data_IF_292527643360
#
_entry.id   IF_292527643360
#
_cell.length_a   1.000
_cell.length_b   1.000
_cell.length_c   1.000
_cell.angle_alpha   90.00
_cell.angle_beta   90.00
_cell.angle_gamma   90.00
#
_symmetry.space_group_name_H-M   'P 1'
#
loop_
_entity.id
_entity.type
_entity.pdbx_description
1 polymer ?
#
# COMPACT_ATOMS: atom_id res chain seq x y z
N UNK A 1 -71.14 1.10 -55.92
CA UNK A 1 -70.13 0.34 -56.06
C UNK A 1 -68.88 0.87 -55.52
N UNK A 2 -68.22 0.59 -54.09
CA UNK A 2 -67.58 1.28 -53.79
C UNK A 2 -67.02 0.68 -53.29
N UNK A 3 -65.27 0.86 -54.24
CA UNK A 3 -64.21 -0.14 -53.76
C UNK A 3 -63.40 0.15 -52.63
N UNK A 4 -63.67 -0.74 -51.54
CA UNK A 4 -62.40 0.10 -50.39
C UNK A 4 -60.80 -0.39 -51.07
N UNK A 5 -60.09 0.58 -51.05
CA UNK A 5 -58.72 0.14 -50.58
C UNK A 5 -57.85 -0.39 -49.69
N UNK A 6 -57.43 -1.31 -49.30
CA UNK A 6 -56.88 -1.83 -48.10
C UNK A 6 -55.55 -1.66 -48.37
N UNK A 7 -54.65 -0.47 -47.43
CA UNK A 7 -53.43 0.02 -47.60
C UNK A 7 -52.88 -0.98 -46.47
N UNK A 8 -52.14 -1.43 -46.50
CA UNK A 8 -50.92 -2.78 -45.98
C UNK A 8 -50.06 -1.80 -45.04
N UNK A 9 -49.54 -1.47 -44.07
CA UNK A 9 -48.69 -0.90 -43.40
C UNK A 9 -47.05 -2.11 -43.20
N UNK A 10 -46.49 -1.81 -43.50
CA UNK A 10 -45.17 -2.59 -43.50
C UNK A 10 -44.42 -2.53 -42.35
N UNK A 11 -44.89 -2.89 -41.13
CA UNK A 11 -43.72 -2.55 -39.90
C UNK A 11 -42.46 -2.94 -40.21
N UNK A 12 -41.09 -2.46 -40.20
CA UNK A 12 -40.03 -2.51 -40.36
C UNK A 12 -39.55 -2.43 -39.38
N UNK A 13 -39.31 -3.74 -38.42
CA UNK A 13 -38.63 -4.19 -36.70
C UNK A 13 -37.39 -3.84 -36.90
N UNK A 14 -36.73 -2.79 -36.15
CA UNK A 14 -35.07 -2.67 -35.96
C UNK A 14 -35.04 -3.44 -35.25
N UNK A 15 -34.31 -4.55 -35.46
CA UNK A 15 -33.80 -5.66 -34.47
C UNK A 15 -32.19 -4.50 -34.39
N UNK A 16 -32.41 -4.27 -32.64
CA UNK A 16 -31.41 -4.03 -31.76
C UNK A 16 -30.33 -5.20 -31.50
N UNK A 17 -29.41 -5.03 -31.85
CA UNK A 17 -28.64 -6.42 -31.66
C UNK A 17 -27.74 -6.09 -30.55
N UNK A 18 -28.07 -6.42 -29.29
CA UNK A 18 -27.13 -5.94 -28.27
C UNK A 18 -25.87 -6.92 -28.40
N UNK A 19 -24.76 -5.97 -28.58
CA UNK A 19 -23.57 -6.55 -28.85
C UNK A 19 -23.39 -6.98 -26.95
N UNK A 20 -22.83 -8.08 -26.76
CA UNK A 20 -22.23 -8.43 -25.50
C UNK A 20 -21.19 -7.60 -25.25
N UNK A 21 -21.28 -6.48 -24.56
CA UNK A 21 -19.65 -6.39 -23.72
C UNK A 21 -19.28 -6.85 -22.93
N UNK A 22 -18.57 -8.28 -23.29
CA UNK A 22 -17.84 -9.04 -22.45
C UNK A 22 -16.33 -8.42 -22.39
N UNK A 23 -15.96 -7.96 -21.12
CA UNK A 23 -14.61 -7.78 -21.07
C UNK A 23 -13.84 -8.79 -21.54
N UNK A 24 -13.30 -8.75 -22.43
CA UNK A 24 -12.10 -9.42 -23.22
C UNK A 24 -10.98 -9.13 -22.74
N UNK A 25 -10.17 -10.02 -22.02
CA UNK A 25 -8.95 -9.82 -21.54
C UNK A 25 -8.44 -9.08 -22.67
N UNK A 26 -7.67 -8.79 -22.73
CA UNK A 26 -6.70 -8.07 -24.17
C UNK A 26 -6.18 -9.32 -24.11
N UNK A 27 -5.67 -9.81 -25.28
CA UNK A 27 -4.83 -10.75 -25.71
C UNK A 27 -3.56 -10.18 -25.06
N UNK A 28 -2.03 -11.19 -24.18
CA UNK A 28 -1.57 -10.47 -23.86
C UNK A 28 -0.20 -9.90 -24.70
N UNK A 29 -0.21 -10.39 -25.82
CA UNK A 29 0.43 -10.20 -26.96
C UNK A 29 0.04 -8.67 -27.40
N UNK A 30 -1.62 -8.39 -27.46
CA UNK A 30 -2.25 -6.77 -28.00
C UNK A 30 -1.40 -5.68 -26.57
N UNK A 31 -1.54 -6.45 -25.47
CA UNK A 31 -1.66 -5.54 -24.59
C UNK A 31 0.24 -4.85 -24.16
N UNK A 32 0.78 -5.89 -24.71
CA UNK A 32 2.48 -6.10 -24.61
C UNK A 32 2.77 -4.74 -25.89
N UNK A 33 1.96 -5.27 -26.90
CA UNK A 33 2.34 -4.11 -28.51
C UNK A 33 1.61 -2.67 -28.39
N UNK A 34 0.49 -2.74 -27.62
CA UNK A 34 0.09 -1.61 -27.28
C UNK A 34 0.95 -0.48 -26.22
N UNK A 35 1.53 -0.97 -25.54
CA UNK A 35 2.51 -0.65 -24.22
C UNK A 35 3.85 -0.27 -24.82
N UNK A 36 4.24 -0.95 -25.33
CA UNK A 36 5.37 -0.75 -25.84
C UNK A 36 5.17 1.05 -27.27
N UNK A 37 4.10 0.66 -27.92
CA UNK A 37 3.53 1.98 -28.64
C UNK A 37 3.80 3.61 -27.75
N UNK A 38 3.39 2.89 -26.35
CA UNK A 38 3.46 4.22 -25.88
C UNK A 38 4.58 4.53 -24.58
N UNK A 39 5.61 3.49 -25.08
CA UNK A 39 7.04 3.54 -24.67
C UNK A 39 7.60 3.81 -23.15
N UNK A 40 6.53 4.10 -22.11
CA UNK A 40 6.57 4.84 -21.30
C UNK A 40 5.58 4.42 -20.43
N UNK A 41 5.56 4.33 -19.09
CA UNK A 41 5.15 4.12 -17.55
C UNK A 41 5.67 5.67 -16.87
N UNK A 42 4.84 5.39 -15.87
CA UNK A 42 5.23 6.73 -14.65
C UNK A 42 3.99 6.45 -13.39
N UNK A 43 5.69 5.86 -12.64
CA UNK A 43 5.06 5.22 -11.25
C UNK A 43 5.33 6.47 -10.62
N UNK A 44 4.96 6.14 -9.55
CA UNK A 44 4.96 7.36 -8.02
C UNK A 44 4.74 6.34 -6.49
N UNK A 45 6.02 7.38 -6.09
CA UNK A 45 6.11 6.50 -4.35
C UNK A 45 6.65 4.73 -4.60
N UNK A 46 7.41 4.69 -5.48
CA UNK A 46 8.30 3.44 -5.19
C UNK A 46 9.44 3.75 -4.83
N UNK A 47 9.91 3.48 -3.73
CA UNK A 47 10.98 3.33 -3.17
C UNK A 47 11.54 2.02 -3.21
N UNK A 48 12.96 2.30 -4.62
CA UNK A 48 13.74 0.75 -4.54
C UNK A 48 14.28 0.06 -3.31
N UNK A 49 14.47 0.54 -1.94
CA UNK A 49 14.68 -0.56 -1.09
C UNK A 49 12.63 -0.79 -0.45
N UNK A 50 12.50 -0.34 -1.06
CA UNK A 50 10.31 -1.03 -0.46
C UNK A 50 9.97 -2.17 -1.14
N UNK A 51 10.11 -3.10 -0.62
CA UNK A 51 9.45 -4.49 -1.03
C UNK A 51 9.91 -5.08 -2.43
N UNK A 52 11.26 -4.88 -2.35
CA UNK A 52 11.86 -5.08 -3.77
C UNK A 52 11.65 -4.33 -5.15
N UNK A 53 10.44 -3.03 -5.17
CA UNK A 53 10.44 -1.86 -6.18
C UNK A 53 11.54 -1.91 -7.04
N UNK A 54 12.99 -1.50 -6.62
CA UNK A 54 14.09 -1.19 -7.63
C UNK A 54 14.32 -2.64 -8.60
N UNK A 55 14.38 -3.91 -7.75
CA UNK A 55 14.48 -4.94 -8.89
C UNK A 55 13.36 -5.08 -9.63
N UNK A 56 11.58 -4.94 -9.23
CA UNK A 56 10.49 -4.79 -10.17
C UNK A 56 10.60 -4.12 -11.25
N UNK A 57 11.02 -2.72 -10.62
CA UNK A 57 11.00 -1.64 -12.20
C UNK A 57 12.08 -2.24 -12.62
N UNK A 58 13.23 -2.48 -12.35
CA UNK A 58 14.17 -3.04 -13.72
C UNK A 58 14.31 -3.97 -14.51
N UNK A 59 13.58 -5.22 -13.38
CA UNK A 59 12.63 -6.56 -14.22
C UNK A 59 11.82 -6.35 -15.28
N UNK A 60 10.93 -5.45 -15.13
CA UNK A 60 9.87 -4.96 -16.24
C UNK A 60 10.68 -4.42 -17.21
N UNK A 61 11.74 -3.02 -16.82
CA UNK A 61 12.15 -2.27 -17.78
C UNK A 61 12.67 -3.32 -18.80
N UNK A 62 13.93 -4.05 -18.38
CA UNK A 62 13.96 -5.37 -18.86
C UNK A 62 13.60 -6.51 -19.89
N UNK A 63 12.63 -6.89 -19.47
CA UNK A 63 11.14 -8.03 -20.07
C UNK A 63 10.51 -6.92 -20.98
N UNK A 64 10.08 -5.64 -21.03
CA UNK A 64 9.02 -5.13 -22.06
C UNK A 64 9.79 -3.92 -22.54
N UNK A 65 10.77 -3.23 -21.78
CA UNK A 65 11.69 -2.54 -23.14
C UNK A 65 11.21 -1.21 -22.75
N UNK A 66 10.34 -0.83 -21.92
CA UNK A 66 9.57 0.40 -21.82
C UNK A 66 10.43 1.57 -20.50
N UNK A 67 10.37 2.58 -20.68
CA UNK A 67 10.84 3.79 -20.08
C UNK A 67 10.18 3.81 -18.92
N UNK A 68 10.99 3.64 -17.45
CA UNK A 68 9.79 3.87 -16.00
C UNK A 68 10.57 5.26 -15.95
N UNK A 69 9.24 5.76 -15.30
CA UNK A 69 9.66 7.18 -14.89
C UNK A 69 9.25 7.61 -13.90
N UNK A 70 10.26 7.54 -12.76
CA UNK A 70 9.82 7.17 -10.82
C UNK A 70 9.56 8.68 -10.93
N UNK A 71 8.17 8.83 -9.79
CA UNK A 71 8.52 10.26 -9.16
C UNK A 71 7.59 10.04 -8.04
N UNK A 72 8.55 11.02 -6.90
CA UNK A 72 8.14 10.82 -5.48
C UNK A 72 8.68 9.42 -4.72
N UNK A 73 9.63 9.04 -4.90
CA UNK A 73 10.51 7.64 -4.45
C UNK A 73 10.44 7.71 -2.96
N UNK A 74 9.84 8.48 -2.31
CA UNK A 74 9.75 8.36 -0.75
C UNK A 74 8.32 9.24 -0.46
N UNK A 75 7.57 9.33 -1.55
CA UNK A 75 5.91 9.68 -1.08
C UNK A 75 5.30 8.50 -0.19
N UNK A 76 3.81 9.62 0.00
CA UNK A 76 3.23 9.02 0.69
C UNK A 76 2.01 8.66 -0.02
N UNK A 77 0.82 8.01 0.02
CA UNK A 77 -0.30 7.72 -0.52
C UNK A 77 -1.53 9.13 -0.28
N UNK A 78 -1.13 9.89 0.74
CA UNK A 78 -1.93 11.24 0.34
C UNK A 78 -1.58 12.22 -0.35
N UNK A 79 0.03 11.95 -0.65
CA UNK A 79 0.78 12.87 -1.57
C UNK A 79 0.46 12.32 -3.22
N UNK A 80 0.41 10.74 -3.59
CA UNK A 80 0.15 10.07 -4.56
C UNK A 80 -1.42 10.70 -5.45
N UNK A 81 -2.37 10.29 -4.09
CA UNK A 81 -4.07 11.26 -4.57
C UNK A 81 -3.69 12.85 -5.12
N UNK A 82 -3.12 13.37 -3.79
CA UNK A 82 -2.99 14.64 -4.80
C UNK A 82 -2.18 15.11 -5.76
N UNK A 83 -1.45 13.85 -6.59
CA UNK A 83 -0.50 14.17 -7.59
C UNK A 83 -1.09 13.84 -8.74
N UNK A 84 -2.22 12.89 -8.41
CA UNK A 84 -3.52 12.73 -9.91
C UNK A 84 -4.14 13.68 -9.90
N UNK A 85 -4.83 14.26 -8.90
CA UNK A 85 -5.50 15.25 -9.18
C UNK A 85 -4.47 16.91 -9.20
N UNK A 86 -3.64 17.24 -9.22
CA UNK A 86 -3.00 17.96 -9.63
C UNK A 86 -2.56 18.21 -11.23
N UNK A 87 -2.43 16.79 -11.99
CA UNK A 87 -1.98 16.49 -13.25
C UNK A 87 -3.49 16.51 -14.02
N UNK A 88 -4.54 16.46 -13.40
CA UNK A 88 -5.64 16.17 -14.36
C UNK A 88 -5.57 16.45 -15.53
N UNK A 89 -5.92 15.74 -16.97
CA UNK A 89 -5.29 16.54 -18.29
C UNK A 89 -3.85 16.94 -18.35
N UNK A 90 -3.32 16.72 -17.59
CA UNK A 90 -2.05 16.22 -18.01
C UNK A 90 -1.56 15.30 -18.96
N UNK A 91 -0.60 15.26 -20.08
CA UNK A 91 -0.21 14.12 -20.42
C UNK A 91 1.42 13.80 -19.98
N UNK A 92 2.06 14.77 -19.59
CA UNK A 92 3.63 15.18 -19.92
C UNK A 92 4.03 14.16 -18.17
N UNK A 93 5.17 13.87 -18.47
CA UNK A 93 5.67 13.22 -17.16
C UNK A 93 5.20 13.23 -15.96
N UNK A 94 5.01 14.42 -15.32
CA UNK A 94 4.40 14.71 -14.03
C UNK A 94 3.26 13.97 -13.66
N UNK A 95 2.71 13.32 -14.34
CA UNK A 95 1.12 12.59 -14.70
C UNK A 95 1.50 11.40 -14.14
N UNK A 96 0.90 10.28 -13.09
CA UNK A 96 1.03 9.15 -12.74
C UNK A 96 0.15 8.07 -13.64
N UNK A 97 0.72 7.48 -13.88
CA UNK A 97 0.19 6.02 -14.73
C UNK A 97 -0.82 5.08 -13.22
N UNK A 98 0.04 4.77 -12.88
CA UNK A 98 -0.14 4.03 -11.38
C UNK A 98 0.15 4.47 -9.92
N UNK A 99 -0.49 4.61 -9.04
CA UNK A 99 -0.32 5.08 -7.74
C UNK A 99 0.13 3.17 -6.81
N UNK A 100 0.74 3.14 -5.70
CA UNK A 100 0.63 2.60 -4.77
C UNK A 100 0.61 3.15 -3.35
N UNK A 101 -0.77 2.61 -3.16
CA UNK A 101 -1.36 3.23 -1.42
C UNK A 101 -1.58 2.03 -0.60
N UNK A 102 -1.33 2.96 0.35
CA UNK A 102 -2.14 1.67 1.89
C UNK A 102 -3.83 1.63 1.60
N UNK A 103 -4.14 0.50 1.71
CA UNK A 103 -5.52 0.09 1.07
C UNK A 103 -6.59 1.18 1.62
N UNK A 104 -6.43 1.76 2.56
CA UNK A 104 -7.47 2.77 3.09
C UNK A 104 -7.94 3.70 2.04
N UNK A 105 -6.41 3.78 0.92
CA UNK A 105 -6.79 5.38 0.07
C UNK A 105 -7.28 4.71 -0.72
N UNK A 106 -7.69 3.43 -1.66
CA UNK A 106 -8.10 2.85 -2.54
C UNK A 106 -9.82 3.33 -2.44
N UNK A 107 -10.45 3.05 -1.74
CA UNK A 107 -11.97 3.62 -1.58
C UNK A 107 -11.49 5.29 -1.50
N UNK A 108 -10.70 5.78 -1.11
CA UNK A 108 -11.14 7.60 -0.98
C UNK A 108 -10.95 8.20 -2.36
N UNK A 109 -10.11 7.46 -3.47
CA UNK A 109 -9.14 7.50 -4.47
C UNK A 109 -10.57 7.68 -5.80
N UNK A 110 -11.42 6.15 -5.49
CA UNK A 110 -12.22 5.69 -6.29
C UNK A 110 -13.53 6.66 -6.02
N UNK A 111 -13.60 7.07 -4.66
CA UNK A 111 -14.70 7.89 -4.57
C UNK A 111 -14.19 9.42 -5.26
N UNK A 112 -13.35 9.79 -4.70
CA UNK A 112 -12.49 10.77 -5.80
C UNK A 112 -12.75 11.28 -6.91
N UNK A 113 -13.26 9.71 -8.16
CA UNK A 113 -13.30 9.69 -9.56
C UNK A 113 -11.61 9.43 -10.27
N UNK A 114 -10.88 9.27 -9.06
CA UNK A 114 -9.44 9.10 -9.53
C UNK A 114 -8.81 8.15 -10.37
N UNK A 115 -9.38 6.80 -10.17
CA UNK A 115 -8.97 5.21 -10.76
C UNK A 115 -9.80 5.19 -12.03
N UNK A 116 -9.47 4.06 -12.73
CA UNK A 116 -10.12 3.50 -13.81
C UNK A 116 -10.34 2.16 -13.31
N UNK A 117 -11.43 0.98 -13.10
CA UNK A 117 -11.04 -0.23 -12.92
C UNK A 117 -10.29 -1.03 -14.05
N UNK A 118 -9.83 -2.47 -13.77
CA UNK A 118 -8.77 -2.44 -14.36
C UNK A 118 -8.63 -4.25 -13.54
N UNK A 119 -9.29 -5.52 -14.07
CA UNK A 119 -8.77 -6.59 -13.67
C UNK A 119 -7.33 -7.61 -14.15
N UNK A 120 -6.48 -8.09 -13.58
CA UNK A 120 -5.65 -9.24 -13.87
C UNK A 120 -5.69 -10.25 -14.02
N UNK A 121 -5.07 -11.05 -14.89
CA UNK A 121 -5.36 -12.63 -15.14
C UNK A 121 -5.64 -13.02 -14.08
N UNK A 122 -5.04 -12.65 -13.17
CA UNK A 122 -5.04 -13.51 -11.54
C UNK A 122 -5.67 -13.32 -10.98
N UNK A 123 -6.68 -12.30 -10.93
CA UNK A 123 -8.00 -11.76 -10.16
C UNK A 123 -8.63 -12.31 -9.22
N UNK A 124 -8.90 -13.85 -9.22
CA UNK A 124 -9.50 -14.47 -8.24
C UNK A 124 -8.61 -15.03 -7.11
N UNK A 125 -7.23 -15.19 -7.18
CA UNK A 125 -6.65 -15.40 -6.24
C UNK A 125 -6.20 -14.38 -5.49
N UNK A 126 -6.53 -13.09 -5.66
CA UNK A 126 -6.17 -11.83 -4.82
C UNK A 126 -7.58 -11.91 -3.34
N UNK A 127 -7.64 -12.46 -2.84
CA UNK A 127 -8.34 -11.77 -1.77
C UNK A 127 -9.92 -11.23 -1.82
N UNK A 128 -10.74 -11.57 -1.33
CA UNK A 128 -11.97 -10.46 -1.62
C UNK A 128 -11.95 -9.11 -1.00
N UNK A 129 -11.09 -9.57 0.25
CA UNK A 129 -11.48 -7.98 1.34
C UNK A 129 -10.17 -7.17 1.20
N UNK A 130 -9.48 -7.75 0.61
CA UNK A 130 -8.13 -6.81 0.22
C UNK A 130 -8.66 -6.26 -1.68
N UNK A 131 -9.95 -6.08 -2.11
CA UNK A 131 -9.92 -5.56 -3.91
C UNK A 131 -11.36 -4.53 -3.58
N UNK A 132 -11.16 -4.23 -4.73
CA UNK A 132 -12.69 -3.40 -5.34
C UNK A 132 -13.63 -4.38 -5.53
N UNK A 133 -14.67 -4.87 -5.72
CA UNK A 133 -14.91 -6.08 -6.76
C UNK A 133 -15.07 -5.45 -8.19
N UNK A 134 -15.01 -4.29 -8.58
CA UNK A 134 -15.48 -3.52 -9.80
C UNK A 134 -13.51 -3.66 -10.44
N UNK A 135 -12.54 -3.53 -9.61
CA UNK A 135 -11.46 -3.57 -9.81
C UNK A 135 -11.01 -2.10 -10.33
N UNK A 136 -11.08 -1.47 -9.74
CA UNK A 136 -10.74 0.71 -9.21
C UNK A 136 -8.89 0.51 -8.80
N UNK A 137 -8.98 -0.68 -7.65
CA UNK A 137 -7.46 -0.77 -6.85
C UNK A 137 -8.11 -2.04 -6.29
N UNK A 138 -6.78 -3.29 -6.17
CA UNK A 138 -6.27 -4.23 -4.96
C UNK A 138 -5.24 -4.45 -4.52
N UNK A 139 -5.35 -5.00 -3.30
CA UNK A 139 -4.07 -5.40 -2.46
C UNK A 139 -2.96 -6.28 -4.16
N UNK A 140 -1.81 -5.67 -3.67
CA UNK A 140 -0.42 -6.30 -4.23
C UNK A 140 0.52 -6.92 -3.31
N UNK A 141 0.72 -6.77 -1.90
CA UNK A 141 1.23 -7.07 -1.37
C UNK A 141 1.10 -6.29 0.24
N UNK A 142 1.61 -7.02 1.33
CA UNK A 142 1.40 -6.59 2.97
C UNK A 142 2.73 -6.94 3.51
N UNK A 143 2.91 -6.00 4.25
CA UNK A 143 3.72 -5.78 5.57
C UNK A 143 3.82 -6.02 6.73
N UNK A 144 4.28 -5.86 7.70
CA UNK A 144 3.86 -6.40 9.34
C UNK A 144 4.26 -5.06 9.77
N UNK A 145 3.44 -4.47 10.90
CA UNK A 145 4.18 -3.58 11.37
C UNK A 145 4.68 -4.21 12.47
N UNK A 146 5.82 -3.02 12.84
CA UNK A 146 7.13 -3.64 14.12
C UNK A 146 8.05 -2.52 14.67
N UNK A 147 9.26 -2.55 15.26
CA UNK A 147 9.43 -1.72 15.93
C UNK A 147 10.99 -1.89 15.46
N UNK A 148 11.52 -0.73 14.47
CA UNK A 148 13.15 -0.77 14.34
C UNK A 148 13.69 -0.22 15.31
N UNK A 149 14.71 -0.50 15.61
CA UNK A 149 15.59 -0.24 17.16
C UNK A 149 17.18 -0.26 16.66
N UNK A 150 17.73 1.42 17.43
CA UNK A 150 18.94 1.29 16.72
C UNK A 150 19.50 0.86 18.16
N UNK A 151 20.26 -0.22 18.49
CA UNK A 151 20.92 -0.98 19.64
C UNK A 151 22.32 -0.41 20.48
N UNK A 152 22.52 0.78 18.90
CA UNK A 152 23.85 1.47 19.71
C UNK A 152 23.14 2.54 20.50
N UNK A 153 21.74 3.02 20.67
CA UNK A 153 21.16 3.98 21.64
C UNK A 153 20.31 2.62 22.09
N UNK A 154 20.08 2.49 22.33
CA UNK A 154 18.65 1.31 22.84
C UNK A 154 19.09 -0.40 23.35
N UNK A 155 19.77 -0.25 24.32
CA UNK A 155 20.21 -0.99 25.23
C UNK A 155 19.12 -2.54 25.12
N UNK A 156 18.16 -2.23 25.98
CA UNK A 156 17.39 -3.17 25.94
C UNK A 156 16.07 -2.93 24.70
N UNK A 157 15.68 -3.75 23.58
CA UNK A 157 14.45 -3.25 22.78
C UNK A 157 12.74 -3.48 23.56
N UNK A 158 12.28 -2.64 23.05
CA UNK A 158 10.69 -2.86 23.53
C UNK A 158 10.75 -4.04 23.00
N UNK A 159 9.60 -5.12 23.50
CA UNK A 159 9.29 -6.04 22.99
C UNK A 159 7.58 -6.01 22.41
N UNK A 160 6.86 -4.85 23.22
CA UNK A 160 5.67 -4.20 23.01
C UNK A 160 5.18 -3.79 22.74
N UNK A 161 3.86 -3.23 22.51
CA UNK A 161 3.38 -1.52 22.37
C UNK A 161 3.41 -1.14 23.95
N UNK A 162 2.93 -1.73 25.37
CA UNK A 162 3.22 -1.10 26.65
C UNK A 162 4.59 -0.39 26.81
N UNK A 163 5.34 -1.45 26.58
CA UNK A 163 6.68 -0.90 26.78
C UNK A 163 7.23 0.15 26.29
N UNK A 164 6.64 0.53 25.04
CA UNK A 164 7.14 2.27 24.61
C UNK A 164 7.03 3.08 26.05
N UNK A 165 6.12 3.09 27.08
CA UNK A 165 5.70 4.40 27.61
C UNK A 165 7.16 3.68 28.60
N UNK A 166 8.07 2.89 28.98
CA UNK A 166 8.88 3.40 30.05
C UNK A 166 9.54 4.24 29.79
N UNK A 167 9.92 4.74 31.07
CA UNK A 167 10.84 6.11 31.23
C UNK A 167 12.41 5.85 30.09
N UNK A 168 12.51 4.87 30.30
CA UNK A 168 13.98 4.10 29.61
C UNK A 168 13.80 4.65 28.12
N UNK A 169 13.14 4.74 27.74
CA UNK A 169 12.57 5.33 26.31
C UNK A 169 12.49 6.24 26.20
N UNK A 170 12.69 7.92 26.69
CA UNK A 170 12.62 8.40 26.64
C UNK A 170 13.20 9.60 25.59
N UNK A 171 12.75 10.12 24.87
CA UNK A 171 12.81 11.05 23.07
C UNK A 171 13.07 10.01 22.59
N UNK A 172 12.66 8.85 22.57
CA UNK A 172 12.89 7.94 21.75
C UNK A 172 12.21 7.01 20.56
N UNK A 173 11.02 7.75 20.95
CA UNK A 173 9.99 6.84 19.90
C UNK A 173 9.57 7.84 19.12
N UNK A 174 9.57 7.19 17.43
CA UNK A 174 8.85 7.99 16.94
C UNK A 174 7.71 7.40 15.61
N UNK A 175 7.17 8.08 14.95
CA UNK A 175 6.18 7.48 13.82
C UNK A 175 7.28 8.05 12.49
N UNK A 176 6.67 7.13 11.33
CA UNK A 176 7.26 6.67 10.39
C UNK A 176 6.95 8.27 9.59
N UNK A 177 5.97 8.88 9.70
CA UNK A 177 5.88 9.92 8.75
C UNK A 177 4.37 10.38 9.54
N UNK A 178 3.68 11.78 8.89
CA UNK A 178 2.31 12.17 9.37
C UNK A 178 1.54 11.19 9.50
N UNK A 179 0.76 10.96 10.88
CA UNK A 179 -0.60 10.06 11.19
C UNK A 179 -1.95 10.39 10.05
N UNK A 180 -1.78 11.95 9.52
CA UNK A 180 -3.04 12.29 9.00
C UNK A 180 -3.14 11.92 7.88
N UNK A 181 -1.87 11.41 6.69
CA UNK A 181 -1.68 11.14 5.64
C UNK A 181 -1.36 9.84 5.10
N UNK A 182 0.03 9.01 6.29
CA UNK A 182 0.57 8.07 6.02
C UNK A 182 0.25 7.35 6.51
N UNK A 183 -0.24 5.66 5.54
CA UNK A 183 -0.66 4.38 5.50
C UNK A 183 0.14 3.95 7.35
N UNK A 184 1.01 3.83 7.06
CA UNK A 184 1.91 3.22 7.90
C UNK A 184 1.92 3.61 9.71
N UNK A 185 1.89 5.00 9.64
CA UNK A 185 1.99 5.81 10.85
C UNK A 185 0.22 5.41 11.44
N UNK A 186 -1.01 5.76 10.32
CA UNK A 186 -2.22 5.36 10.47
C UNK A 186 -2.26 3.97 11.34
N UNK A 187 -1.74 3.11 10.61
CA UNK A 187 -1.61 1.60 11.45
C UNK A 187 -1.02 1.77 12.80
N UNK A 188 -0.14 2.51 12.82
CA UNK A 188 1.18 2.65 13.89
C UNK A 188 0.09 2.81 15.52
N UNK A 189 -0.97 4.18 15.16
CA UNK A 189 -1.73 4.82 16.45
C UNK A 189 -3.15 3.25 16.10
N UNK A 190 -3.30 3.09 15.34
CA UNK A 190 -4.43 2.07 14.94
C UNK A 190 -4.06 1.03 16.10
N UNK A 191 -2.97 0.16 15.83
CA UNK A 191 -2.41 -0.94 16.39
C UNK A 191 -2.47 -0.55 17.58
N UNK A 192 -1.70 0.59 18.32
CA UNK A 192 -1.43 1.07 19.75
C UNK A 192 -2.67 1.07 20.35
N UNK A 193 -3.05 1.52 19.50
CA UNK A 193 -5.47 1.34 19.91
C UNK A 193 -5.37 0.36 20.45
N UNK A 194 -5.35 -0.66 19.50
CA UNK A 194 -5.86 -2.11 19.63
C UNK A 194 -4.73 -2.78 20.59
N UNK A 195 -3.98 -2.72 20.99
CA UNK A 195 -3.19 -3.12 22.21
C UNK A 195 -3.68 -2.83 23.57
N UNK A 196 -4.21 -1.67 24.00
CA UNK A 196 -5.13 -1.67 24.99
C UNK A 196 -6.35 -2.63 25.18
N UNK A 197 -6.51 -3.31 24.30
CA UNK A 197 -8.11 -3.69 24.30
C UNK A 197 -9.11 -3.06 23.51
N UNK A 198 -9.14 -2.03 22.77
CA UNK A 198 -10.55 -1.15 22.53
C UNK A 198 -10.72 -1.97 21.53
N UNK A 199 -11.95 -1.98 21.12
CA UNK A 199 -12.50 -2.16 19.77
C UNK A 199 -12.31 -1.69 18.22
N UNK A 200 -12.52 -2.43 17.43
CA UNK A 200 -11.82 -2.10 15.88
C UNK A 200 -12.54 -0.66 15.73
N UNK A 201 -11.70 -0.27 14.75
CA UNK A 201 -12.29 1.04 13.82
C UNK A 201 -12.05 2.19 14.74
N UNK A 202 -13.06 3.29 15.11
CA UNK A 202 -13.31 4.38 15.67
C UNK A 202 -12.50 4.45 17.24
N UNK A 203 -13.01 3.13 18.02
CA UNK A 203 -12.49 3.08 19.34
C UNK A 203 -11.11 2.59 19.33
N UNK A 204 -10.63 1.75 18.64
CA UNK A 204 -9.20 1.71 18.62
C UNK A 204 -8.21 2.95 18.38
N UNK A 205 -8.69 3.70 17.36
CA UNK A 205 -8.16 5.43 16.87
C UNK A 205 -8.19 5.86 17.96
N UNK A 206 -9.24 6.20 18.95
CA UNK A 206 -9.11 7.06 19.71
C UNK A 206 -8.07 6.61 20.87
N UNK A 207 -8.24 5.14 20.93
CA UNK A 207 -7.11 4.73 21.81
C UNK A 207 -5.91 4.85 21.78
N UNK A 208 -5.24 4.92 20.81
CA UNK A 208 -4.29 4.80 19.77
C UNK A 208 -4.08 6.29 20.06
N UNK A 209 -4.81 7.07 19.58
CA UNK A 209 -4.68 8.46 19.87
C UNK A 209 -4.16 9.03 21.62
N UNK A 210 -4.72 8.50 22.36
CA UNK A 210 -4.33 8.05 23.76
C UNK A 210 -2.59 7.82 24.21
N UNK A 211 -2.95 7.20 23.30
CA UNK A 211 -1.35 6.13 23.74
C UNK A 211 -0.53 7.02 22.81
N UNK A 212 -0.48 8.07 22.25
CA UNK A 212 0.72 8.64 21.83
C UNK A 212 0.20 10.20 22.37
N UNK A 213 -0.16 10.24 23.16
CA UNK A 213 -0.56 11.50 24.29
C UNK A 213 0.58 11.40 25.47
N UNK A 214 0.08 10.07 25.86
CA UNK A 214 1.11 9.70 27.15
C UNK A 214 2.55 9.27 26.91
N UNK A 215 2.88 8.71 25.51
CA UNK A 215 3.97 9.22 24.71
C UNK A 215 4.31 10.01 24.98
N UNK A 216 3.57 11.02 24.75
CA UNK A 216 4.21 13.04 24.55
C UNK A 216 4.54 13.45 25.86
N UNK A 217 3.24 12.95 27.08
CA UNK A 217 3.35 13.96 28.06
C UNK A 217 4.43 12.88 28.55
N UNK A 218 4.87 11.88 28.95
CA UNK A 218 6.05 11.29 29.22
C UNK A 218 7.17 11.01 28.54
N UNK A 219 7.22 12.38 27.87
CA UNK A 219 8.51 12.43 26.83
C UNK A 219 9.09 11.74 26.03
N UNK A 220 8.52 10.42 25.87
CA UNK A 220 9.30 9.47 25.04
C UNK A 220 8.76 9.57 23.29
N UNK A 221 8.05 10.46 23.07
CA UNK A 221 7.57 10.81 21.24
C UNK A 221 8.66 11.77 21.46
N UNK A 222 9.76 11.79 19.78
CA UNK A 222 10.36 12.28 19.17
C UNK A 222 9.49 13.55 18.50
N UNK A 223 9.79 14.45 18.85
CA UNK A 223 8.87 15.75 17.39
C UNK A 223 9.58 15.23 16.05
N UNK A 224 9.66 14.68 15.48
CA UNK A 224 10.44 14.49 14.33
C UNK A 224 10.06 12.62 13.56
N UNK A 225 9.76 12.47 12.49
CA UNK A 225 9.33 11.73 11.77
C UNK A 225 11.37 10.56 11.95
N UNK A 226 10.55 9.23 12.19
CA UNK A 226 11.99 8.74 11.40
C UNK A 226 12.10 8.18 10.43
N UNK A 227 12.87 8.06 10.02
CA UNK A 227 13.88 7.37 8.73
C UNK A 227 14.52 6.65 8.78
N UNK A 228 15.16 6.13 7.47
CA UNK A 228 16.42 5.30 8.11
C UNK A 228 17.77 5.80 8.27
N UNK A 229 17.86 7.10 7.69
CA UNK A 229 19.27 8.08 8.24
C UNK A 229 18.64 8.40 9.48
N UNK A 230 17.66 8.87 9.86
CA UNK A 230 17.48 9.46 10.90
C UNK A 230 17.57 8.24 12.51
N UNK A 231 16.89 7.20 11.97
CA UNK A 231 17.21 6.10 13.00
C UNK A 231 18.69 5.60 12.82
N UNK A 232 19.26 5.62 11.72
CA UNK A 232 20.65 5.01 12.21
C UNK A 232 21.62 5.97 13.03
N UNK A 233 21.35 7.23 12.68
CA UNK A 233 22.04 8.42 13.43
C UNK A 233 21.73 8.77 14.92
N UNK A 234 20.57 7.64 15.37
CA UNK A 234 20.16 7.90 16.75
C UNK A 234 19.02 8.96 17.01
N UNK A 235 18.54 9.86 16.23
CA UNK A 235 17.89 11.11 16.47
C UNK A 235 16.68 10.17 16.93
N UNK A 236 15.88 9.37 16.01
CA UNK A 236 14.76 8.79 16.33
C UNK A 236 14.54 7.09 16.42
N UNK A 237 15.75 6.62 17.75
CA UNK A 237 16.03 5.47 17.98
C UNK A 237 15.08 4.46 17.71
N UNK A 238 13.91 4.27 17.93
CA UNK A 238 12.84 3.48 17.73
C UNK A 238 11.76 4.59 16.81
N UNK A 239 11.52 3.29 15.93
CA UNK A 239 10.43 4.13 14.87
C UNK A 239 9.43 2.71 14.58
N UNK A 240 8.23 3.34 14.50
CA UNK A 240 7.54 2.52 13.98
C UNK A 240 7.73 2.04 12.26
N UNK A 241 7.86 0.82 11.53
CA UNK A 241 8.09 0.81 10.35
C UNK A 241 7.90 -1.36 10.31
N UNK A 242 7.53 -1.22 8.73
CA UNK A 242 7.28 -2.40 8.24
C UNK A 242 8.43 -3.50 8.75
N UNK A 243 8.47 -4.60 8.78
CA UNK A 243 9.11 -5.42 8.96
C UNK A 243 10.48 -5.50 8.11
N UNK A 244 9.73 -5.73 6.88
CA UNK A 244 10.79 -5.58 5.57
C UNK A 244 11.82 -4.47 5.21
N UNK A 245 11.63 -3.24 6.10
CA UNK A 245 12.32 -2.04 6.23
C UNK A 245 13.20 -2.16 7.04
N UNK A 246 12.53 -2.95 8.16
CA UNK A 246 13.77 -2.75 9.08
C UNK A 246 14.82 -3.72 8.57
N UNK A 247 14.58 -4.89 8.34
CA UNK A 247 15.62 -6.00 7.64
C UNK A 247 16.54 -5.49 6.71
N UNK A 248 15.86 -4.13 5.96
CA UNK A 248 16.45 -3.79 4.73
C UNK A 248 17.30 -2.69 5.41
N UNK A 249 16.87 -2.21 5.94
CA UNK A 249 17.93 -0.97 6.89
C UNK A 249 18.73 -1.78 7.27
N UNK A 250 18.86 -2.97 8.23
CA UNK A 250 20.13 -3.53 8.55
C UNK A 250 21.03 -4.59 8.14
N UNK A 251 20.79 -4.71 6.70
CA UNK A 251 21.35 -5.18 5.77
C UNK A 251 22.42 -3.87 4.58
N UNK A 252 21.63 -3.11 4.72
CA UNK A 252 21.78 -1.77 4.23
C UNK A 252 22.86 -0.92 5.43
N UNK A 253 22.72 -0.63 6.44
CA UNK A 253 23.88 -0.84 7.28
C UNK A 253 25.11 -1.59 7.59
N UNK A 254 25.04 -2.41 7.30
CA UNK A 254 25.83 -3.86 7.30
C UNK A 254 26.19 -4.14 8.78
N UNK A 255 25.38 -3.62 9.63
CA UNK A 255 25.54 -3.86 11.26
C UNK A 255 25.96 -2.70 11.61
N UNK A 256 25.95 -1.23 11.13
CA UNK A 256 26.43 -0.51 11.42
C UNK A 256 25.98 1.05 11.47
N UNK A 257 24.92 1.22 12.29
CA UNK A 257 24.30 0.91 13.36
C UNK A 257 23.99 -0.46 13.36
N UNK A 258 23.91 -1.64 14.46
CA UNK A 258 23.05 -2.72 14.27
C UNK A 258 21.48 -2.21 14.80
N UNK A 259 20.34 -2.83 14.19
CA UNK A 259 19.25 -2.69 14.28
C UNK A 259 18.42 -3.73 14.77
N UNK A 260 17.73 -3.39 15.17
CA UNK A 260 16.48 -4.84 15.94
C UNK A 260 15.57 -4.25 15.33
N UNK A 261 14.47 -5.64 14.94
CA UNK A 261 13.31 -5.51 14.13
C UNK A 261 12.26 -6.17 15.41
N UNK A 262 11.91 -5.55 15.94
CA UNK A 262 10.96 -6.21 16.98
C UNK A 262 9.35 -6.06 16.61
N UNK A 263 8.78 -7.83 16.20
CA UNK A 263 7.06 -7.44 15.97
C UNK A 263 6.37 -7.44 17.40
N UNK A 264 5.33 -6.55 17.60
CA UNK A 264 5.04 -6.60 19.22
C UNK A 264 4.11 -8.01 19.13
N UNK A 265 4.11 -8.06 20.62
CA UNK A 265 3.43 -9.27 20.82
C UNK A 265 2.16 -9.40 21.08
N UNK A 266 1.49 -8.50 21.66
CA UNK A 266 0.10 -8.20 22.05
C UNK A 266 -1.15 -7.91 20.78
N UNK A 267 -0.68 -6.88 19.98
CA UNK A 267 -1.02 -7.11 18.33
C UNK A 267 -0.14 -6.82 17.34
N UNK A 268 -0.36 -7.84 16.53
CA UNK A 268 0.53 -7.89 15.10
C UNK A 268 -0.52 -7.51 13.66
N UNK A 269 -0.14 -6.12 13.56
CA UNK A 269 -1.05 -5.68 12.43
C UNK A 269 -0.14 -5.72 11.08
N UNK A 270 -0.85 -6.24 10.01
CA UNK A 270 -0.82 -6.30 8.67
C UNK A 270 -1.54 -5.25 8.12
N UNK A 271 -0.02 -4.83 6.81
CA UNK A 271 -0.06 -3.17 6.60
C UNK A 271 -0.34 -3.61 5.12
N UNK A 272 -1.60 -3.70 4.31
CA UNK A 272 -1.55 -4.20 2.45
C UNK A 272 -1.74 -2.90 1.92
N UNK A 273 -0.65 -2.81 1.11
CA UNK A 273 -0.97 -1.68 0.25
C UNK A 273 -1.39 -2.07 -0.99
N UNK A 274 -2.53 -1.63 -2.10
CA UNK A 274 -3.11 -1.36 -2.93
C UNK A 274 -2.60 -0.85 -4.39
N UNK A 275 -2.43 -1.44 -5.66
CA UNK A 275 -2.05 -1.08 -6.58
C UNK A 275 -3.39 -0.03 -7.49
N UNK A 276 -3.42 0.99 -8.33
CA UNK A 276 -4.29 1.11 -8.96
C UNK A 276 -3.97 1.96 -9.96
N UNK A 277 -4.44 1.95 -11.45
CA UNK A 277 -4.69 2.94 -12.40
C UNK A 277 -4.86 4.48 -12.18
N UNK A 278 -4.85 4.88 -12.81
CA UNK A 278 -5.09 6.46 -12.69
C UNK A 278 -6.26 6.38 -13.65
N UNK A 279 -7.64 7.09 -13.50
CA UNK A 279 -8.23 7.06 -14.67
C UNK A 279 -7.58 8.25 -15.56
N UNK A 280 -6.35 9.15 -15.57
CA UNK A 280 -5.95 10.18 -16.36
C UNK A 280 -4.84 9.73 -16.45
N UNK A 281 -4.29 8.35 -16.65
CA UNK A 281 -2.97 8.14 -16.94
C UNK A 281 -2.81 8.22 -18.49
N UNK A 282 -1.40 8.75 -18.40
CA UNK A 282 -0.97 9.26 -20.20
C UNK A 282 -0.69 7.80 -21.02
N UNK A 283 -0.54 6.65 -20.36
CA UNK A 283 0.19 5.31 -20.81
C UNK A 283 -0.63 4.62 -20.50
N UNK A 284 -2.12 4.30 -20.56
CA UNK A 284 -3.12 3.41 -19.66
C UNK A 284 -2.39 2.13 -20.50
N UNK A 285 -2.44 1.63 -21.30
CA UNK A 285 -1.86 0.07 -21.64
C UNK A 285 -0.60 -0.21 -20.94
N UNK A 286 0.64 0.86 -20.77
CA UNK A 286 1.60 0.74 -20.41
C UNK A 286 1.29 0.16 -18.74
N UNK A 287 0.24 0.89 -18.09
CA UNK A 287 -0.20 1.37 -16.58
C UNK A 287 -0.75 -0.51 -16.36
N UNK A 288 -1.84 -0.82 -17.35
CA UNK A 288 -2.12 -2.36 -17.59
C UNK A 288 -1.18 -3.09 -17.34
N UNK A 289 0.00 -3.21 -18.30
CA UNK A 289 0.78 -4.22 -18.42
C UNK A 289 1.78 -4.19 -17.12
N UNK A 290 2.11 -3.21 -16.41
CA UNK A 290 2.58 -3.27 -14.88
C UNK A 290 1.81 -3.77 -14.24
N UNK A 291 0.33 -3.10 -14.58
CA UNK A 291 -0.50 -4.30 -13.31
C UNK A 291 -0.39 -5.85 -13.66
N UNK A 292 -0.09 -6.01 -14.94
CA UNK A 292 -0.27 -8.08 -15.33
C UNK A 292 0.79 -8.26 -14.56
N UNK A 293 2.18 -7.58 -14.56
CA UNK A 293 3.54 -8.06 -14.59
C UNK A 293 3.69 -7.72 -13.16
N UNK A 294 3.10 -6.87 -12.17
CA UNK A 294 3.53 -7.13 -10.58
C UNK A 294 2.39 -8.38 -9.82
N UNK A 295 1.03 -8.88 -10.93
CA UNK A 295 0.50 -9.81 -10.11
C UNK A 295 0.77 -10.71 -10.51
N UNK A 296 1.84 -11.57 -11.69
CA UNK A 296 2.10 -12.66 -11.97
C UNK A 296 2.78 -13.08 -11.04
N UNK A 297 3.40 -14.45 -11.19
CA UNK A 297 4.13 -15.30 -10.29
C UNK A 297 5.98 -14.80 -10.37
N UNK A 298 6.09 -13.88 -10.81
CA UNK A 298 7.70 -13.60 -11.23
C UNK A 298 7.35 -12.03 -10.37
N UNK A 299 6.18 -11.20 -10.45
CA UNK A 299 6.03 -9.79 -9.36
C UNK A 299 5.70 -10.41 -8.31
N UNK A 300 4.99 -11.37 -7.93
CA UNK A 300 4.82 -11.58 -6.62
C UNK A 300 5.67 -11.99 -6.14
N UNK A 301 6.42 -13.16 -6.49
CA UNK A 301 8.01 -13.40 -5.95
C UNK A 301 9.06 -12.06 -5.96
N UNK A 302 9.12 -11.26 -6.62
CA UNK A 302 9.64 -9.84 -6.48
C UNK A 302 9.03 -9.32 -5.17
N UNK A 303 8.39 -9.29 -4.83
CA UNK A 303 7.81 -8.73 -3.10
C UNK A 303 8.29 -9.80 -2.31
N UNK A 304 8.08 -11.17 -2.77
CA UNK A 304 9.18 -11.68 -1.29
C UNK A 304 10.30 -11.72 -1.28
N UNK A 305 11.18 -11.53 -2.33
CA UNK A 305 12.55 -11.42 -2.71
C UNK A 305 12.65 -10.02 -1.80
N UNK A 306 11.84 -9.05 -1.49
CA UNK A 306 12.14 -7.91 -1.34
C UNK A 306 11.47 -7.79 0.40
N UNK A 307 11.20 -9.00 1.40
CA UNK A 307 10.91 -9.23 2.05
C UNK A 307 9.12 -8.75 2.52
N UNK A 308 8.48 -8.50 1.75
CA UNK A 308 7.29 -8.46 1.94
C UNK A 308 6.29 -9.59 1.24
N UNK A 309 5.40 -9.69 2.11
CA UNK A 309 4.48 -11.12 1.76
C UNK A 309 3.31 -10.40 0.35
N UNK A 310 3.40 -10.96 -0.40
CA UNK A 310 2.47 -10.81 -2.04
C UNK A 310 1.37 -11.39 -1.54
N UNK A 311 0.38 -10.84 -2.20
CA UNK A 311 -1.05 -10.55 -1.25
C UNK A 311 -2.06 -11.91 -2.38
N UNK A 312 -1.21 -12.40 -3.03
CA UNK A 312 -1.33 -13.64 -3.93
C UNK A 312 -0.98 -15.13 -2.63
N UNK A 313 -0.31 -14.69 -1.51
CA UNK A 313 0.55 -15.75 -0.82
C UNK A 313 -0.10 -16.98 -0.64
N UNK A 314 -1.20 -17.06 -0.21
CA UNK A 314 -2.10 -18.34 -0.22
C UNK A 314 -2.14 -19.21 -1.18
N UNK A 315 -2.81 -18.83 -2.63
CA UNK A 315 -2.54 -19.07 -3.39
C UNK A 315 -1.40 -20.16 -4.20
N UNK A 316 -0.37 -19.46 -3.68
CA UNK A 316 1.29 -19.87 -4.35
C UNK A 316 1.82 -20.60 -3.57
N UNK A 317 1.42 -20.54 -2.26
CA UNK A 317 1.39 -21.72 -1.12
C UNK A 317 1.03 -22.85 -1.34
N UNK A 318 -0.09 -22.93 -1.98
CA UNK A 318 -1.15 -23.94 -2.50
C UNK A 318 -0.61 -24.70 -3.86
N UNK A 319 -0.28 -24.23 -4.60
CA UNK A 319 0.49 -24.42 -5.90
C UNK A 319 1.85 -24.76 -5.51
N UNK A 320 2.53 -24.20 -4.63
CA UNK A 320 4.13 -24.90 -4.47
C UNK A 320 4.88 -24.07 -5.04
N UNK A 321 4.24 -22.65 -5.62
CA UNK A 321 5.51 -21.55 -5.87
C UNK A 321 6.18 -21.10 -4.96
N UNK A 322 5.58 -20.62 -3.62
CA UNK A 322 6.31 -20.09 -2.41
C UNK A 322 6.48 -21.37 -1.80
N UNK A 323 7.64 -21.77 -1.68
CA UNK A 323 8.60 -22.76 -0.18
C UNK A 323 9.04 -22.32 0.41
N UNK A 324 8.92 -23.10 1.70
CA UNK A 324 9.46 -22.74 3.06
C UNK A 324 10.41 -22.22 3.08
N UNK A 325 11.55 -22.61 2.36
CA UNK A 325 13.05 -21.99 2.19
C UNK A 325 13.04 -20.51 2.11
N UNK A 326 11.85 -20.01 0.90
CA UNK A 326 11.54 -18.62 1.07
C UNK A 326 10.88 -17.86 1.84
N UNK A 327 10.93 -18.19 2.61
CA UNK A 327 10.23 -18.04 3.99
C UNK A 327 11.27 -17.74 4.76
N UNK A 328 12.55 -17.59 4.46
CA UNK A 328 13.63 -18.38 6.13
C UNK A 328 13.79 -16.78 6.34
N UNK A 329 13.63 -15.89 5.70
CA UNK A 329 14.51 -14.47 6.12
C UNK A 329 12.91 -13.52 6.14
N UNK A 330 11.64 -13.84 6.44
CA UNK A 330 10.29 -13.47 6.65
C UNK A 330 10.67 -13.40 8.48
N UNK A 331 10.21 -12.33 8.99
CA UNK A 331 10.23 -12.04 10.67
C UNK A 331 8.90 -13.55 11.08
N UNK A 332 9.47 -14.14 12.58
CA UNK A 332 8.22 -14.68 12.65
C UNK A 332 7.08 -13.77 12.86
N UNK A 333 5.76 -13.79 12.12
CA UNK A 333 4.73 -12.82 12.82
C UNK A 333 3.69 -13.43 13.70
N UNK A 334 4.01 -14.71 14.57
CA UNK A 334 3.08 -15.15 15.30
C UNK A 334 1.46 -15.48 14.95
N UNK A 335 0.85 -16.01 15.86
CA UNK A 335 -0.49 -16.42 15.41
C UNK A 335 -1.31 -15.39 15.93
N UNK A 336 -0.56 -14.24 15.93
CA UNK A 336 -1.69 -12.85 16.35
C UNK A 336 -1.51 -11.78 15.55
N UNK A 337 -1.80 -12.26 14.02
CA UNK A 337 -1.22 -11.41 13.12
C UNK A 337 -3.02 -10.64 12.44
N UNK A 338 -3.09 -9.77 12.58
CA UNK A 338 -4.62 -8.67 12.49
C UNK A 338 -4.19 -8.00 10.75
N UNK A 339 -5.12 -8.83 10.04
CA UNK A 339 -5.83 -8.12 9.20
C UNK A 339 -6.75 -7.45 8.80
N UNK A 340 -6.73 -6.02 9.91
CA UNK A 340 -8.07 -4.90 9.69
C UNK A 340 -8.65 -4.77 8.84
N UNK A 341 -10.24 -4.93 8.99
CA UNK A 341 -11.19 -4.81 7.97
C UNK A 341 -11.37 -3.34 7.56
N UNK A 342 -10.96 -3.13 5.81
CA UNK A 342 -11.14 -2.12 5.23
C UNK A 342 -12.01 -0.64 5.85
N UNK A 343 -13.38 -1.29 6.56
CA UNK A 343 -14.14 -0.52 6.80
C UNK A 343 -13.59 0.42 8.51
N UNK A 344 -13.09 -0.65 9.32
CA UNK A 344 -12.73 -0.52 10.38
C UNK A 344 -11.50 0.85 10.34
N UNK A 345 -10.33 0.34 8.82
CA UNK A 345 -9.00 1.09 8.89
C UNK A 345 -10.25 2.69 7.87
N UNK A 346 -11.01 2.43 7.44
CA UNK A 346 -11.58 3.81 6.66
C UNK A 346 -11.91 4.79 8.29
N UNK A 347 -13.06 4.33 9.06
CA UNK A 347 -13.27 4.90 10.22
C UNK A 347 -11.93 5.42 10.78
N UNK A 348 -11.18 4.62 11.44
CA UNK A 348 -9.56 4.99 12.20
C UNK A 348 -8.80 6.04 11.65
N UNK A 349 -8.63 6.06 10.39
CA UNK A 349 -8.18 7.17 9.48
C UNK A 349 -8.70 8.13 9.60
N UNK A 350 -10.14 8.55 9.39
CA UNK A 350 -10.73 9.48 9.40
C UNK A 350 -10.48 10.08 10.93
N UNK A 351 -11.00 9.71 12.25
CA UNK A 351 -10.70 9.76 13.50
C UNK A 351 -9.22 10.51 13.73
N UNK A 352 -7.98 9.98 12.70
CA UNK A 352 -7.22 10.02 13.12
C UNK A 352 -7.18 11.24 12.61
N UNK A 353 -6.97 11.75 11.21
CA UNK A 353 -6.56 12.63 10.58
C UNK A 353 -8.24 13.84 11.28
N UNK A 354 -8.72 14.01 11.75
CA UNK A 354 -9.60 15.33 12.39
C UNK A 354 -8.99 15.30 13.71
N UNK A 355 -8.50 14.31 14.52
CA UNK A 355 -8.37 14.69 16.13
C UNK A 355 -6.66 14.21 16.20
N UNK A 356 -5.73 13.84 15.89
CA UNK A 356 -4.30 13.75 15.78
C UNK A 356 -3.67 15.03 16.22
N UNK A 357 -4.25 16.38 15.86
CA UNK A 357 -3.32 17.77 16.17
C UNK A 357 -4.20 18.07 17.73
N UNK A 358 -5.58 17.98 17.95
CA UNK A 358 -5.75 18.32 19.07
C UNK A 358 -5.67 17.42 20.23
N UNK A 359 -5.37 16.28 19.70
CA UNK A 359 -5.05 15.26 20.81
C UNK A 359 -3.15 14.86 21.38
N UNK A 360 -2.92 15.24 20.32
CA UNK A 360 -1.37 14.91 20.35
C UNK A 360 -0.56 16.00 20.44
N UNK A 361 -1.13 16.71 19.08
CA UNK A 361 -0.09 17.91 18.43
C UNK A 361 0.44 17.97 17.14
N UNK A 362 0.45 19.22 16.91
CA UNK A 362 0.94 19.22 15.41
C UNK A 362 2.48 18.25 15.54
N UNK A 363 2.31 17.64 14.63
CA UNK A 363 3.85 16.87 14.50
C UNK A 363 4.85 18.25 13.76
N UNK A 364 5.86 18.44 14.17
CA UNK A 364 7.23 19.26 13.68
C UNK A 364 7.03 19.00 12.49
N UNK A 365 7.06 20.05 11.62
CA UNK A 365 7.13 20.42 10.07
C UNK A 365 8.54 19.49 9.77
#
# INVERSE_FOLDING_TARGET
MIRKRMSAYLTAGVACLAVPFGAHADNMDDLVAAAKAEGQLTVIALGHDWCGYGALVQSFKDKYGLTVNELSPTGGSGEELTTIKANIGNNGSQAPDVIDVGLVFGPIAQKEDLLQPYKVQTWEEIPATAKDPEGHWYGDYYGVLSFVVNKDVISKSPADWADLLDPAYRKSVSLPADPRTANNSILSVYAAGLATGAQPGAAAARAGLEFYRQLKDSGNLVSGFGSAASIAKGETPITTRWDSNGITYAENFRGNPPLDTIVPKSVTVAGVYAQAISKYAPHPHAAKLWMEYLYSDEGQLGYLKGLCHPIRFDAMRKSGIITDDMLTKLPATGDNLVFPELSHLVKAGEVIAKEWTSTVGAGSK
#
